data_IF_387669200275
#
_entry.id   IF_387669200275
#
_cell.length_a   1.000
_cell.length_b   1.000
_cell.length_c   1.000
_cell.angle_alpha   90.00
_cell.angle_beta   90.00
_cell.angle_gamma   90.00
#
_symmetry.space_group_name_H-M   'P 1'
#
loop_
_entity.id
_entity.type
_entity.pdbx_description
1 polymer ?
#
# COMPACT_ATOMS: atom_id res chain seq x y z
N UNK A 1 -22.95 -68.41 -1.86
CA UNK A 1 -21.48 -68.51 -1.04
C UNK A 1 -20.66 -67.53 -0.97
N UNK A 2 -20.40 -67.05 0.07
CA UNK A 2 -19.01 -65.81 0.13
C UNK A 2 -18.97 -64.43 -0.31
N UNK A 3 -19.43 -63.67 1.04
CA UNK A 3 -18.96 -62.28 0.61
C UNK A 3 -18.08 -62.01 1.63
N UNK A 4 -16.93 -61.68 1.98
CA UNK A 4 -16.13 -61.93 3.15
C UNK A 4 -16.01 -60.69 4.04
N UNK A 5 -16.18 -60.84 5.62
CA UNK A 5 -16.17 -59.61 6.00
C UNK A 5 -14.84 -59.09 6.52
N UNK A 6 -13.94 -58.85 5.79
CA UNK A 6 -12.56 -58.07 6.31
C UNK A 6 -12.58 -56.72 6.85
N UNK A 7 -13.14 -56.24 7.80
CA UNK A 7 -13.18 -54.69 8.55
C UNK A 7 -12.57 -54.78 9.94
N UNK A 8 -12.28 -55.97 11.23
CA UNK A 8 -12.14 -56.34 11.98
C UNK A 8 -10.43 -55.81 12.69
N UNK A 9 -9.59 -55.74 11.96
CA UNK A 9 -8.29 -55.60 12.41
C UNK A 9 -7.12 -54.43 12.27
N UNK A 10 -8.10 -53.33 11.69
CA UNK A 10 -7.21 -51.90 11.86
C UNK A 10 -7.47 -50.89 12.58
N UNK A 11 -8.27 -51.45 13.70
CA UNK A 11 -8.90 -51.19 14.85
C UNK A 11 -8.20 -51.00 16.07
N UNK A 12 -7.48 -52.56 15.78
CA UNK A 12 -6.92 -52.76 17.18
C UNK A 12 -5.36 -52.11 17.30
N UNK A 13 -4.93 -52.26 15.79
CA UNK A 13 -3.50 -51.42 15.79
C UNK A 13 -3.18 -49.89 16.24
N UNK A 14 -4.22 -49.43 15.99
CA UNK A 14 -4.55 -47.72 16.00
C UNK A 14 -4.45 -47.66 17.94
N UNK A 15 -5.45 -48.75 18.55
CA UNK A 15 -5.69 -48.37 19.75
C UNK A 15 -3.74 -48.63 20.88
N UNK A 16 -3.09 -49.59 19.69
CA UNK A 16 -1.60 -50.25 20.67
C UNK A 16 -0.80 -48.99 19.82
N UNK A 17 -0.92 -47.85 18.91
CA UNK A 17 -0.31 -46.84 18.78
C UNK A 17 -0.41 -45.62 19.51
N UNK A 18 -0.93 -45.74 20.11
CA UNK A 18 -2.20 -44.66 20.70
C UNK A 18 -1.89 -45.07 21.93
N UNK A 19 -1.73 -46.06 22.18
CA UNK A 19 -1.26 -46.74 23.80
C UNK A 19 -0.23 -46.15 24.47
N UNK A 20 1.60 -45.75 23.18
CA UNK A 20 2.55 -46.00 23.56
C UNK A 20 2.51 -44.21 23.67
N UNK A 21 2.27 -43.87 22.94
CA UNK A 21 2.04 -42.17 22.77
C UNK A 21 0.96 -41.95 24.31
N UNK A 22 0.35 -42.40 24.52
CA UNK A 22 -0.07 -41.95 25.96
C UNK A 22 0.77 -42.12 27.22
N UNK A 23 1.53 -43.41 27.11
CA UNK A 23 2.27 -43.75 28.32
C UNK A 23 3.30 -42.98 27.98
N UNK A 24 4.46 -42.27 27.07
CA UNK A 24 5.28 -41.40 26.84
C UNK A 24 5.11 -39.76 27.39
N UNK A 25 3.24 -39.67 26.86
CA UNK A 25 2.86 -38.37 27.36
C UNK A 25 2.90 -38.02 29.17
N UNK A 26 2.35 -38.97 29.72
CA UNK A 26 2.33 -39.47 31.10
C UNK A 26 3.33 -39.42 32.15
N UNK A 27 4.01 -40.50 31.15
CA UNK A 27 5.97 -40.46 31.77
C UNK A 27 6.71 -38.74 32.04
N UNK A 28 6.48 -38.24 30.64
CA UNK A 28 6.49 -36.66 30.55
C UNK A 28 6.13 -36.03 31.70
N UNK A 29 5.14 -36.04 31.62
CA UNK A 29 4.59 -35.24 32.53
C UNK A 29 4.77 -35.71 34.55
N UNK A 30 5.19 -36.95 34.45
CA UNK A 30 5.53 -37.43 35.67
C UNK A 30 6.94 -37.22 35.48
N UNK A 31 8.01 -36.90 34.50
CA UNK A 31 9.44 -37.15 34.90
C UNK A 31 10.08 -35.64 35.03
N UNK A 32 8.91 -34.53 34.61
CA UNK A 32 9.70 -33.38 34.28
C UNK A 32 8.87 -32.68 35.47
N UNK A 33 9.25 -32.13 36.22
CA UNK A 33 8.78 -31.72 37.34
C UNK A 33 8.17 -29.80 37.18
N UNK A 34 6.73 -29.91 37.50
CA UNK A 34 5.96 -28.48 37.53
C UNK A 34 6.79 -27.52 37.32
N UNK A 35 7.55 -27.13 38.12
CA UNK A 35 8.86 -26.41 37.61
C UNK A 35 9.13 -25.55 36.81
N UNK A 36 9.64 -27.23 35.78
CA UNK A 36 10.10 -27.03 34.26
C UNK A 36 8.82 -26.40 33.19
N UNK A 37 8.11 -27.06 33.32
CA UNK A 37 6.71 -26.74 32.37
C UNK A 37 6.53 -25.34 33.01
N UNK A 38 6.30 -24.70 34.13
CA UNK A 38 6.44 -23.16 34.50
C UNK A 38 7.62 -22.43 33.85
N UNK A 39 8.61 -22.86 33.56
CA UNK A 39 9.28 -22.00 33.15
C UNK A 39 9.62 -21.84 31.61
N UNK A 40 9.31 -23.32 31.08
CA UNK A 40 8.84 -22.86 29.88
C UNK A 40 7.57 -22.34 29.21
N UNK A 41 6.31 -22.36 29.63
CA UNK A 41 5.10 -21.65 29.77
C UNK A 41 6.03 -20.19 29.98
N UNK A 42 6.32 -19.64 31.10
CA UNK A 42 7.33 -18.75 31.61
C UNK A 42 8.07 -18.38 30.93
N UNK A 43 8.23 -18.53 29.76
CA UNK A 43 9.21 -17.92 29.00
C UNK A 43 8.63 -18.14 27.38
N UNK A 44 7.66 -18.76 27.62
CA UNK A 44 6.99 -18.46 26.06
C UNK A 44 5.67 -17.04 26.40
N UNK A 45 5.78 -17.29 27.52
CA UNK A 45 4.75 -15.99 27.81
C UNK A 45 5.56 -14.39 27.56
N UNK A 46 6.37 -14.25 28.94
CA UNK A 46 7.53 -13.13 28.63
C UNK A 46 7.73 -12.77 27.37
N UNK A 47 8.11 -13.65 26.18
CA UNK A 47 8.57 -13.89 24.77
C UNK A 47 7.61 -13.30 23.99
N UNK A 48 5.83 -14.00 24.36
CA UNK A 48 4.87 -12.76 23.55
C UNK A 48 4.48 -11.82 24.61
N UNK A 49 4.81 -11.61 25.65
CA UNK A 49 4.47 -9.99 26.00
C UNK A 49 5.68 -8.88 25.68
N UNK A 50 6.92 -9.25 25.63
CA UNK A 50 8.10 -8.38 24.91
C UNK A 50 7.49 -8.31 23.24
N UNK A 51 7.29 -9.43 22.84
CA UNK A 51 6.78 -8.96 21.36
C UNK A 51 5.79 -8.19 21.28
N UNK A 52 4.91 -8.42 21.76
CA UNK A 52 3.76 -7.49 21.67
C UNK A 52 4.11 -5.94 22.21
N UNK A 53 4.62 -5.90 23.21
CA UNK A 53 5.44 -4.59 23.44
C UNK A 53 6.28 -3.62 22.49
N UNK A 54 7.15 -4.08 22.01
CA UNK A 54 7.82 -4.02 20.77
C UNK A 54 6.75 -3.60 19.60
N UNK A 55 6.19 -4.38 19.42
CA UNK A 55 5.00 -4.13 18.05
C UNK A 55 4.66 -3.07 18.68
N UNK A 56 3.99 -2.31 19.75
CA UNK A 56 3.35 -1.32 20.57
C UNK A 56 4.38 -0.09 20.16
N UNK A 57 5.36 -0.30 20.37
CA UNK A 57 6.86 0.61 20.24
C UNK A 57 6.78 0.74 19.14
N UNK A 58 6.70 0.03 18.21
CA UNK A 58 6.34 0.52 16.46
C UNK A 58 5.18 0.90 16.28
N UNK A 59 4.13 1.05 16.66
CA UNK A 59 3.33 1.73 16.76
C UNK A 59 2.82 2.71 17.55
N UNK A 60 3.89 3.28 18.20
CA UNK A 60 3.75 4.92 19.33
C UNK A 60 4.81 5.57 18.00
N UNK A 61 5.57 4.78 17.40
CA UNK A 61 6.57 6.06 16.95
C UNK A 61 5.79 6.35 15.25
N UNK A 62 4.89 5.57 14.77
CA UNK A 62 4.18 5.21 13.79
C UNK A 62 2.92 6.15 14.20
N UNK A 63 2.27 6.58 15.33
CA UNK A 63 1.47 7.59 15.72
C UNK A 63 2.34 8.82 15.52
N UNK A 64 3.45 8.72 16.17
CA UNK A 64 4.46 10.21 16.48
C UNK A 64 4.53 10.67 14.50
N UNK A 65 4.98 10.19 14.00
CA UNK A 65 4.78 10.43 12.35
C UNK A 65 3.24 10.72 12.14
N UNK A 66 2.49 10.37 12.33
CA UNK A 66 1.41 10.96 11.96
C UNK A 66 0.84 11.78 12.70
N UNK A 67 0.92 12.44 14.03
CA UNK A 67 0.83 13.88 14.61
C UNK A 67 1.96 14.81 13.95
N UNK A 68 3.28 14.04 13.52
CA UNK A 68 4.10 15.30 12.60
C UNK A 68 3.60 15.56 11.28
N UNK A 69 3.27 14.39 10.67
CA UNK A 69 2.55 14.84 9.45
C UNK A 69 0.95 15.88 9.12
N UNK A 70 0.28 15.57 10.69
CA UNK A 70 -0.87 16.40 10.68
C UNK A 70 -0.69 18.19 11.38
N UNK A 71 0.51 18.20 11.96
CA UNK A 71 1.10 19.63 12.24
C UNK A 71 1.26 19.78 11.20
N UNK A 72 2.43 19.60 10.61
CA UNK A 72 2.82 19.93 8.91
C UNK A 72 2.13 20.50 8.38
N UNK A 73 0.76 19.81 7.82
CA UNK A 73 -0.43 20.06 7.43
C UNK A 73 -0.58 21.26 7.78
N UNK A 74 -1.08 21.22 9.29
CA UNK A 74 -1.51 22.79 10.01
C UNK A 74 -0.79 24.01 9.50
N UNK A 75 -0.03 23.28 9.68
CA UNK A 75 1.54 24.92 10.29
C UNK A 75 1.63 25.36 8.39
N UNK A 76 1.37 24.73 7.30
CA UNK A 76 1.90 24.83 5.77
C UNK A 76 0.20 25.52 5.41
N UNK A 77 -1.15 24.83 6.22
CA UNK A 77 -2.13 26.14 6.09
C UNK A 77 -1.94 27.47 6.68
N UNK A 78 -1.49 27.55 7.71
CA UNK A 78 -1.19 28.75 8.22
C UNK A 78 -0.55 29.66 7.39
N UNK A 79 0.34 29.78 6.36
CA UNK A 79 1.16 30.34 5.70
C UNK A 79 0.75 30.39 4.55
N UNK A 80 0.69 31.31 3.44
CA UNK A 80 1.09 31.69 1.95
C UNK A 80 2.17 32.25 1.84
N UNK A 81 3.85 32.06 2.41
CA UNK A 81 4.54 32.41 2.27
C UNK A 81 5.41 30.76 1.49
N UNK A 82 5.55 30.88 0.54
CA UNK A 82 6.40 29.80 0.02
C UNK A 82 8.09 29.50 0.45
N UNK A 83 8.24 30.57 1.08
CA UNK A 83 9.58 30.15 1.55
C UNK A 83 9.68 29.36 3.39
N UNK A 84 8.43 30.17 3.79
CA UNK A 84 8.18 29.69 5.06
C UNK A 84 7.85 28.31 4.69
N UNK A 85 6.77 27.81 4.08
CA UNK A 85 6.18 26.69 3.64
C UNK A 85 7.33 25.53 3.24
N UNK A 86 8.29 26.48 2.95
CA UNK A 86 9.43 25.19 2.06
C UNK A 86 10.19 25.10 3.88
N UNK A 87 10.89 26.11 4.76
CA UNK A 87 10.92 25.61 5.77
C UNK A 87 10.58 24.36 6.76
N UNK A 88 9.00 24.43 6.89
CA UNK A 88 8.67 24.32 7.92
C UNK A 88 8.29 22.70 7.14
N UNK A 89 8.27 22.26 5.87
CA UNK A 89 8.65 21.36 4.74
C UNK A 89 9.41 20.34 5.13
N UNK A 90 10.65 20.97 5.18
CA UNK A 90 11.95 20.29 5.22
C UNK A 90 11.98 20.32 6.71
N UNK A 91 11.64 21.04 7.93
CA UNK A 91 11.43 21.01 9.70
C UNK A 91 11.28 19.67 9.93
N UNK A 92 9.67 19.41 9.35
CA UNK A 92 9.27 17.92 9.71
C UNK A 92 9.59 17.00 9.37
N UNK A 93 10.03 17.17 7.57
CA UNK A 93 10.60 16.15 6.68
C UNK A 93 11.83 15.10 7.58
N UNK A 94 12.98 15.79 8.00
CA UNK A 94 14.00 15.49 8.74
C UNK A 94 13.66 14.80 9.71
N UNK A 95 12.66 15.69 10.77
CA UNK A 95 11.79 14.80 12.23
C UNK A 95 11.19 13.36 11.75
N UNK A 96 11.03 13.18 10.73
CA UNK A 96 10.21 11.67 10.37
C UNK A 96 11.10 10.82 9.83
N UNK A 97 12.01 11.06 9.24
CA UNK A 97 12.99 10.45 9.04
C UNK A 97 13.93 10.17 10.05
N UNK A 98 14.14 10.90 11.12
CA UNK A 98 14.91 9.99 12.00
C UNK A 98 14.23 10.07 12.84
N UNK A 99 12.97 9.69 12.99
CA UNK A 99 12.11 8.31 13.73
C UNK A 99 11.80 7.38 13.00
N UNK A 100 11.73 7.01 11.20
CA UNK A 100 11.76 6.44 10.99
C UNK A 100 13.11 5.60 10.78
N UNK A 101 14.14 6.23 10.79
CA UNK A 101 15.74 5.79 10.80
C UNK A 101 15.74 5.16 11.93
N UNK A 102 15.86 5.68 13.14
CA UNK A 102 16.04 5.47 14.57
C UNK A 102 15.18 3.87 14.76
N UNK A 103 14.17 3.92 14.04
CA UNK A 103 13.38 2.56 14.22
C UNK A 103 13.58 1.67 12.60
N UNK A 104 14.16 1.65 11.88
CA UNK A 104 14.27 0.99 10.66
C UNK A 104 14.05 -0.49 10.74
N UNK A 105 15.68 -1.25 11.42
CA UNK A 105 14.81 -2.76 11.88
C UNK A 105 14.16 -2.82 12.76
N UNK A 106 13.49 -2.61 13.08
CA UNK A 106 11.87 -2.50 14.08
C UNK A 106 10.99 -3.14 13.16
N UNK A 107 11.20 -1.63 12.36
CA UNK A 107 9.87 -1.69 10.84
C UNK A 107 9.65 -2.71 10.02
N UNK A 108 11.36 -3.24 9.90
CA UNK A 108 11.42 -4.26 8.52
C UNK A 108 11.67 -5.97 9.49
N UNK A 109 11.56 -5.63 10.64
CA UNK A 109 11.72 -7.18 11.52
C UNK A 109 9.95 -7.62 11.69
N UNK A 110 9.57 -6.57 12.13
CA UNK A 110 7.83 -6.66 12.67
C UNK A 110 7.03 -6.34 11.30
N UNK A 111 7.18 -6.28 9.86
CA UNK A 111 6.22 -5.34 9.32
C UNK A 111 4.89 -6.68 8.98
N UNK A 112 4.95 -7.33 9.05
CA UNK A 112 4.31 -8.68 8.77
C UNK A 112 3.14 -8.64 9.82
N UNK A 113 3.20 -7.83 11.18
CA UNK A 113 2.84 -7.71 12.43
C UNK A 113 1.87 -6.31 12.18
N UNK A 114 2.44 -5.36 11.25
CA UNK A 114 1.73 -4.00 10.79
C UNK A 114 0.13 -4.16 9.89
N UNK A 115 -0.19 -3.04 9.94
CA UNK A 115 -2.03 -2.97 9.07
C UNK A 115 -1.08 -2.05 7.64
N UNK A 116 -2.06 -2.70 6.77
CA UNK A 116 -2.05 -1.58 5.59
C UNK A 116 -1.48 -0.32 5.88
N UNK A 117 -2.52 0.54 6.41
CA UNK A 117 -2.26 1.94 6.07
C UNK A 117 -0.79 2.24 6.83
N UNK A 118 -0.53 1.34 8.25
CA UNK A 118 0.56 2.09 8.91
C UNK A 118 2.01 1.42 7.76
N UNK A 119 2.02 0.51 7.14
CA UNK A 119 3.01 0.47 6.64
C UNK A 119 2.82 1.36 5.18
N UNK A 120 1.74 1.70 4.54
CA UNK A 120 1.62 2.66 3.38
C UNK A 120 1.83 3.79 4.62
N UNK A 121 1.83 4.29 5.47
CA UNK A 121 2.46 5.54 5.72
C UNK A 121 3.81 5.55 6.02
N UNK A 122 4.50 4.37 6.41
CA UNK A 122 6.13 4.14 6.42
C UNK A 122 6.14 4.44 5.02
N UNK A 123 5.95 3.71 4.14
CA UNK A 123 5.98 3.90 2.40
C UNK A 123 6.18 5.05 1.91
N UNK A 124 4.91 5.73 2.51
CA UNK A 124 4.48 7.00 1.75
C UNK A 124 5.69 8.14 2.61
N UNK A 125 6.06 8.01 3.58
CA UNK A 125 6.90 9.19 4.57
C UNK A 125 8.41 8.89 3.60
N UNK A 126 8.67 7.60 3.36
CA UNK A 126 10.26 7.27 2.67
C UNK A 126 10.00 8.05 1.41
N UNK A 127 8.80 8.32 0.42
CA UNK A 127 8.56 8.06 -0.73
C UNK A 127 9.31 9.95 -0.48
N UNK A 128 8.35 10.51 0.60
CA UNK A 128 8.33 12.05 0.58
C UNK A 128 9.92 12.91 0.74
N UNK A 129 10.46 11.60 2.05
CA UNK A 129 12.09 12.34 1.90
C UNK A 129 12.85 11.59 0.92
N UNK A 130 12.79 11.00 -0.04
CA UNK A 130 13.62 11.18 -1.75
C UNK A 130 13.98 8.83 -1.07
N UNK A 131 13.94 8.83 0.15
CA UNK A 131 14.15 7.18 -0.39
C UNK A 131 12.90 6.10 -0.61
N UNK A 132 13.25 6.59 -2.03
CA UNK A 132 12.22 5.93 -2.66
C UNK A 132 11.92 4.31 -3.20
N UNK A 133 13.63 3.99 -3.23
CA UNK A 133 14.10 2.40 -2.84
C UNK A 133 13.23 1.86 -1.95
N UNK A 134 13.72 2.46 -0.98
CA UNK A 134 13.04 1.64 0.71
C UNK A 134 11.50 1.75 0.72
N UNK A 135 10.80 2.69 0.37
CA UNK A 135 9.28 3.17 0.00
C UNK A 135 8.78 1.97 -0.80
N UNK A 136 9.30 1.31 -1.86
CA UNK A 136 8.70 0.28 -2.77
C UNK A 136 8.07 -1.22 -1.55
N UNK A 137 9.20 -1.50 -1.34
CA UNK A 137 9.28 -2.29 0.30
C UNK A 137 8.20 -2.28 0.69
N UNK A 138 7.80 -1.10 1.52
CA UNK A 138 6.70 -1.01 2.49
C UNK A 138 5.14 -0.56 1.96
N UNK A 139 5.39 0.02 0.57
CA UNK A 139 4.16 0.03 -0.44
C UNK A 139 3.56 -1.91 -0.53
N UNK A 140 4.47 -2.54 -1.55
CA UNK A 140 4.61 -3.86 -1.46
C UNK A 140 4.05 -4.94 -0.47
N UNK A 141 4.46 -4.58 0.97
CA UNK A 141 4.27 -4.78 2.05
C UNK A 141 2.64 -4.58 2.09
N UNK A 142 2.38 -2.78 2.13
CA UNK A 142 1.24 -2.40 2.51
C UNK A 142 -0.20 -3.15 1.78
N UNK A 143 0.55 -3.57 0.36
CA UNK A 143 -0.42 -3.71 -0.60
C UNK A 143 -0.75 -5.21 -0.35
N UNK A 144 -0.11 -5.94 0.39
CA UNK A 144 -0.20 -7.71 0.53
C UNK A 144 -1.31 -7.40 2.06
N UNK A 145 -1.11 -6.82 2.74
CA UNK A 145 -1.75 -6.34 4.05
C UNK A 145 -3.21 -5.75 3.49
N UNK A 146 -3.44 -5.15 2.41
CA UNK A 146 -4.54 -4.79 2.16
C UNK A 146 -5.57 -5.16 1.65
N UNK A 147 -5.00 -6.75 0.99
CA UNK A 147 -5.64 -7.61 0.02
C UNK A 147 -6.13 -8.34 1.11
N UNK A 148 -5.12 -8.84 1.84
CA UNK A 148 -5.76 -9.58 2.92
C UNK A 148 -6.53 -8.81 3.76
N UNK A 149 -6.49 -7.57 4.38
CA UNK A 149 -7.70 -7.07 5.34
C UNK A 149 -9.00 -6.54 4.60
N UNK A 150 -9.04 -7.19 3.16
CA UNK A 150 -10.37 -6.87 2.47
C UNK A 150 -10.48 -5.30 2.26
N UNK A 151 -9.20 -4.51 2.25
CA UNK A 151 -9.66 -3.22 1.56
C UNK A 151 -9.33 -2.16 0.71
N UNK A 152 -10.14 -2.41 0.00
CA UNK A 152 -10.00 -2.30 -1.54
C UNK A 152 -9.54 -0.71 -1.79
N UNK A 153 -10.20 0.20 -0.99
CA UNK A 153 -9.88 1.70 -1.28
C UNK A 153 -8.34 1.76 -0.55
N UNK A 154 -7.73 1.17 0.48
CA UNK A 154 -6.28 1.46 0.18
C UNK A 154 -5.59 0.88 -0.95
N UNK A 155 -5.62 -0.57 -1.36
CA UNK A 155 -5.22 -1.33 -2.20
C UNK A 155 -4.79 0.30 -3.53
N UNK A 156 -6.00 0.89 -3.66
CA UNK A 156 -5.83 1.89 -4.95
C UNK A 156 -5.27 3.49 -4.49
N UNK A 157 -5.51 3.49 -2.93
CA UNK A 157 -4.18 4.58 -2.94
C UNK A 157 -3.19 4.10 -2.27
N UNK A 158 -2.23 3.17 -2.22
CA UNK A 158 -1.09 2.17 -2.11
C UNK A 158 -0.44 2.35 -3.69
N UNK A 159 -1.60 1.70 -4.96
CA UNK A 159 -0.90 1.97 -5.83
C UNK A 159 -0.41 3.05 -6.67
N UNK A 160 -1.38 3.80 -6.67
CA UNK A 160 -1.39 5.51 -6.86
C UNK A 160 -0.06 6.03 -6.46
N UNK A 161 0.08 6.14 -5.17
CA UNK A 161 0.89 6.52 -3.83
C UNK A 161 2.58 5.78 -4.64
N UNK A 162 2.94 4.60 -5.00
CA UNK A 162 4.10 3.66 -5.42
C UNK A 162 4.10 4.41 -6.87
N UNK A 163 2.87 4.28 -7.59
CA UNK A 163 3.44 4.70 -9.15
C UNK A 163 3.64 6.32 -9.27
N UNK A 164 3.39 7.22 -8.21
CA UNK A 164 3.74 8.59 -8.37
C UNK A 164 5.16 8.25 -7.86
N UNK A 165 5.58 7.34 -6.94
CA UNK A 165 7.15 7.91 -6.47
C UNK A 165 8.10 6.83 -6.97
N UNK A 166 7.75 6.02 -8.46
CA UNK A 166 8.07 5.50 -9.34
C UNK A 166 8.39 7.07 -10.64
N UNK A 167 7.46 7.67 -10.58
CA UNK A 167 7.58 8.66 -12.19
C UNK A 167 8.36 9.90 -11.58
N UNK A 168 8.71 10.06 -10.04
CA UNK A 168 9.88 11.21 -9.68
C UNK A 168 11.31 10.73 -10.54
N UNK A 169 11.65 11.91 -10.79
CA UNK A 169 13.32 12.08 -11.28
C UNK A 169 14.57 11.96 -9.97
N UNK A 170 14.32 10.52 -9.48
CA UNK A 170 15.35 9.45 -8.44
C UNK A 170 15.78 9.25 -9.35
N UNK A 171 17.11 8.47 -8.57
CA UNK A 171 17.56 7.23 -8.97
C UNK A 171 17.02 5.16 -9.23
N UNK A 172 16.00 5.73 -8.15
CA UNK A 172 14.80 4.56 -8.14
C UNK A 172 13.82 4.80 -9.35
N UNK A 173 14.14 5.47 -10.45
CA UNK A 173 12.61 6.16 -11.50
C UNK A 173 12.20 4.89 -12.29
N UNK A 174 11.38 4.33 -12.52
CA UNK A 174 11.26 2.88 -13.16
C UNK A 174 9.40 3.24 -13.70
N UNK A 175 9.56 4.08 -14.63
CA UNK A 175 8.27 4.39 -15.59
C UNK A 175 7.54 3.71 -16.24
N UNK A 176 7.82 2.36 -16.25
CA UNK A 176 7.26 0.76 -16.92
C UNK A 176 5.88 0.55 -15.18
N UNK A 177 7.00 0.11 -14.21
CA UNK A 177 6.41 0.03 -12.69
C UNK A 177 5.07 1.04 -12.61
N UNK A 178 5.88 1.92 -12.62
CA UNK A 178 5.10 3.15 -12.22
C UNK A 178 3.37 3.08 -12.96
N UNK A 179 3.75 3.07 -14.13
CA UNK A 179 2.59 2.66 -14.77
C UNK A 179 1.84 1.61 -14.52
N UNK A 180 2.13 0.72 -14.29
CA UNK A 180 1.46 -0.54 -14.05
C UNK A 180 0.81 -0.38 -12.33
N UNK A 181 1.48 0.35 -11.61
CA UNK A 181 1.29 0.45 -10.70
C UNK A 181 -0.05 1.55 -10.86
N UNK A 182 -0.09 2.68 -11.63
CA UNK A 182 -1.01 3.80 -11.72
C UNK A 182 -2.64 3.19 -12.79
N UNK A 183 -1.98 1.96 -13.30
CA UNK A 183 -3.55 0.75 -13.94
C UNK A 183 -3.76 0.21 -13.07
N UNK A 184 -3.18 -0.52 -12.35
CA UNK A 184 -3.77 -1.10 -11.40
C UNK A 184 -4.89 -0.08 -10.14
N UNK A 185 -4.58 0.96 -9.69
CA UNK A 185 -5.20 1.52 -9.20
C UNK A 185 -6.68 1.94 -9.87
N UNK A 186 -6.41 2.61 -10.71
CA UNK A 186 -7.54 2.58 -11.77
C UNK A 186 -8.64 1.77 -12.23
N UNK A 187 -7.65 0.14 -12.64
CA UNK A 187 -8.45 -0.92 -12.62
C UNK A 187 -9.47 -1.49 -10.66
N UNK A 188 -8.58 -0.78 -10.17
CA UNK A 188 -9.53 -1.04 -8.74
C UNK A 188 -10.62 -0.19 -8.55
N UNK A 189 -10.46 1.17 -8.40
CA UNK A 189 -11.97 2.06 -9.03
C UNK A 189 -12.38 2.30 -10.32
N UNK A 190 -12.25 0.90 -11.29
CA UNK A 190 -13.43 0.55 -12.14
C UNK A 190 -14.19 -0.75 -12.04
N UNK A 191 -13.31 -1.28 -11.03
CA UNK A 191 -13.86 -2.74 -10.52
C UNK A 191 -15.18 -2.75 -9.44
N UNK A 192 -15.20 -1.90 -9.04
CA UNK A 192 -15.94 -2.14 -7.38
C UNK A 192 -17.14 -1.17 -7.57
N UNK A 193 -18.36 -1.38 -7.78
CA UNK A 193 -18.91 -0.15 -7.41
C UNK A 193 -19.35 0.24 -5.82
N UNK A 194 -18.44 0.38 -5.05
CA UNK A 194 -18.27 0.49 -3.41
C UNK A 194 -17.61 1.67 -3.70
N UNK A 195 -16.29 1.79 -4.64
CA UNK A 195 -15.07 2.52 -4.29
C UNK A 195 -15.22 3.08 -6.01
N UNK A 196 -16.33 3.28 -6.65
CA UNK A 196 -16.13 3.71 -8.14
C UNK A 196 -16.43 5.30 -7.81
N UNK A 197 -15.53 6.23 -7.39
CA UNK A 197 -15.77 7.20 -7.51
C UNK A 197 -15.40 7.71 -8.87
N UNK A 198 -16.17 8.39 -10.12
CA UNK A 198 -15.62 8.53 -10.93
C UNK A 198 -14.70 10.20 -10.82
N UNK A 199 -14.61 10.66 -9.74
CA UNK A 199 -14.36 12.05 -9.58
C UNK A 199 -12.21 11.41 -9.12
N UNK A 200 -12.50 10.46 -8.87
CA UNK A 200 -11.10 9.96 -7.89
C UNK A 200 -10.46 9.33 -9.14
N UNK A 201 -11.57 8.28 -10.01
CA UNK A 201 -11.25 8.11 -11.01
C UNK A 201 -9.97 9.40 -12.55
N UNK A 202 -11.24 9.84 -12.60
CA UNK A 202 -10.52 11.22 -13.52
C UNK A 202 -9.39 11.37 -12.79
N UNK A 203 -9.36 11.76 -11.65
CA UNK A 203 -8.50 12.40 -11.38
C UNK A 203 -6.83 11.86 -10.87
N UNK A 204 -6.95 10.60 -10.78
CA UNK A 204 -6.10 9.30 -10.72
C UNK A 204 -5.16 9.05 -12.16
N UNK A 205 -6.43 9.27 -13.14
CA UNK A 205 -6.15 8.83 -14.84
C UNK A 205 -5.31 10.60 -15.40
N UNK A 206 -5.72 11.54 -14.81
CA UNK A 206 -5.26 13.15 -15.18
C UNK A 206 -3.55 13.23 -14.93
N UNK A 207 -3.68 12.23 -13.32
CA UNK A 207 -2.43 12.21 -12.87
C UNK A 207 -1.18 10.90 -13.70
N UNK A 208 -2.08 10.58 -13.87
CA UNK A 208 -1.28 9.37 -15.32
C UNK A 208 -0.27 9.99 -16.29
N UNK A 209 -1.44 10.50 -16.84
CA UNK A 209 -1.39 11.31 -18.14
C UNK A 209 -0.65 12.65 -18.25
N UNK A 210 -0.44 13.44 -16.77
CA UNK A 210 0.05 14.43 -16.24
C UNK A 210 2.35 14.06 -16.13
N UNK A 211 1.74 12.52 -15.75
CA UNK A 211 3.29 12.59 -15.60
C UNK A 211 4.14 11.71 -16.79
N UNK A 212 3.11 11.18 -17.74
CA UNK A 212 3.77 10.82 -19.35
C UNK A 212 4.14 11.95 -20.09
N UNK A 213 3.38 12.85 -19.95
CA UNK A 213 3.51 14.07 -20.34
C UNK A 213 4.91 15.07 -20.31
N UNK A 214 4.67 14.73 -18.73
CA UNK A 214 6.18 15.85 -17.80
C UNK A 214 7.22 14.64 -17.57
N UNK A 215 7.17 13.39 -17.56
CA UNK A 215 8.53 12.73 -17.34
C UNK A 215 8.29 11.14 -18.21
N UNK A 216 7.25 10.93 -18.59
CA UNK A 216 6.91 9.39 -19.23
C UNK A 216 7.27 9.51 -20.71
N UNK A 217 6.56 8.80 -21.46
CA UNK A 217 6.31 8.57 -22.67
C UNK A 217 5.25 10.07 -23.61
N UNK A 218 5.68 11.23 -23.45
CA UNK A 218 5.42 12.65 -24.26
C UNK A 218 4.20 12.06 -25.10
N UNK A 219 4.28 11.12 -26.33
CA UNK A 219 3.19 10.88 -27.11
C UNK A 219 2.17 10.24 -26.44
N UNK A 220 2.28 9.39 -25.68
CA UNK A 220 1.41 8.68 -24.77
C UNK A 220 0.44 9.62 -23.84
N UNK A 221 1.43 10.54 -22.92
CA UNK A 221 0.99 11.26 -22.28
C UNK A 221 -0.30 12.50 -23.13
N UNK A 222 0.35 12.59 -24.67
CA UNK A 222 -0.38 13.73 -25.60
C UNK A 222 -1.35 13.17 -25.80
N UNK A 223 -1.28 11.45 -26.01
CA UNK A 223 -2.90 10.67 -27.22
C UNK A 223 -3.48 10.79 -26.41
N UNK A 224 -3.39 10.88 -24.74
CA UNK A 224 -4.64 10.65 -23.98
C UNK A 224 -5.35 11.89 -23.23
N UNK A 225 -4.40 12.84 -23.42
CA UNK A 225 -5.16 14.46 -22.59
C UNK A 225 -6.33 14.64 -23.22
N UNK A 226 -6.97 15.04 -24.45
CA UNK A 226 -8.09 15.07 -24.72
C UNK A 226 -9.07 14.54 -24.45
N UNK A 227 -9.05 12.55 -24.21
CA UNK A 227 -9.56 12.07 -23.67
C UNK A 227 -10.23 12.56 -22.43
N UNK A 228 -9.03 13.15 -21.27
CA UNK A 228 -8.85 13.24 -19.99
C UNK A 228 -9.17 14.75 -19.69
N UNK A 229 -9.51 15.71 -20.55
CA UNK A 229 -9.93 16.78 -20.69
C UNK A 229 -11.69 16.71 -21.21
N UNK A 230 -11.89 15.77 -21.88
CA UNK A 230 -13.19 15.55 -21.98
C UNK A 230 -14.20 14.89 -20.78
N UNK A 231 -13.35 13.94 -20.21
CA UNK A 231 -13.87 13.42 -18.89
C UNK A 231 -14.10 14.66 -17.66
N UNK A 232 -13.19 15.41 -17.09
CA UNK A 232 -13.34 16.60 -16.96
C UNK A 232 -14.65 17.47 -17.18
N UNK A 233 -14.56 17.45 -18.44
CA UNK A 233 -16.00 18.54 -18.69
C UNK A 233 -17.45 17.73 -18.52
N UNK A 234 -17.58 16.30 -18.86
CA UNK A 234 -18.49 15.57 -18.21
C UNK A 234 -18.68 15.70 -16.99
N UNK A 235 -17.85 16.02 -16.32
CA UNK A 235 -17.69 15.50 -14.05
C UNK A 235 -18.06 17.24 -13.65
N UNK A 236 -17.30 18.07 -14.47
CA UNK A 236 -17.00 19.35 -13.74
C UNK A 236 -17.69 20.73 -14.26
N UNK A 237 -18.83 20.64 -14.87
CA UNK A 237 -19.46 21.78 -14.70
C UNK A 237 -19.77 22.24 -13.70
N UNK A 238 -19.57 21.47 -12.32
CA UNK A 238 -20.10 22.04 -11.74
C UNK A 238 -20.00 21.65 -10.10
N UNK A 239 -18.54 20.97 -10.11
CA UNK A 239 -17.77 20.87 -9.25
C UNK A 239 -16.39 21.54 -8.63
N UNK A 240 -16.11 22.33 -7.53
CA UNK A 240 -14.73 23.39 -7.55
C UNK A 240 -14.04 22.27 -7.38
N UNK A 241 -13.79 21.22 -6.59
CA UNK A 241 -12.73 20.41 -6.76
C UNK A 241 -12.55 20.08 -7.86
N UNK A 242 -12.87 19.60 -8.78
CA UNK A 242 -12.28 19.22 -10.01
C UNK A 242 -12.00 19.98 -11.07
N UNK A 243 -12.54 21.68 -10.62
CA UNK A 243 -11.98 22.54 -11.60
C UNK A 243 -10.40 23.07 -11.71
N UNK A 244 -9.83 22.57 -10.21
CA UNK A 244 -8.98 22.94 -9.48
C UNK A 244 -7.49 22.32 -10.30
N UNK A 245 -8.30 20.82 -10.15
CA UNK A 245 -7.36 19.67 -10.80
C UNK A 245 -7.58 19.67 -12.50
N UNK A 246 -8.54 20.31 -12.84
CA UNK A 246 -8.58 20.78 -14.38
C UNK A 246 -7.84 21.73 -14.64
N UNK A 247 -7.73 22.79 -13.77
CA UNK A 247 -6.56 24.07 -14.41
C UNK A 247 -5.42 23.92 -14.50
N UNK A 248 -5.02 22.90 -13.04
CA UNK A 248 -3.52 22.49 -12.85
C UNK A 248 -3.25 20.82 -14.22
N UNK A 249 -4.19 20.10 -14.46
CA UNK A 249 -3.50 19.19 -15.69
C UNK A 249 -3.66 20.08 -17.06
N UNK A 250 -4.95 20.95 -17.59
CA UNK A 250 -4.96 21.37 -18.90
C UNK A 250 -3.62 22.81 -18.84
N UNK A 251 -3.01 23.12 -17.58
CA UNK A 251 -1.76 23.97 -17.81
C UNK A 251 -0.53 23.13 -18.13
N UNK A 252 -0.60 21.48 -17.97
CA UNK A 252 0.71 20.82 -18.17
C UNK A 252 1.68 20.86 -19.72
N UNK A 253 2.48 21.32 -20.01
CA UNK A 253 3.09 21.89 -21.35
C UNK A 253 4.11 21.42 -20.63
N UNK A 254 5.08 20.78 -21.70
CA UNK A 254 6.66 20.11 -21.50
C UNK A 254 6.68 19.98 -23.80
N UNK A 255 8.52 20.62 -23.46
CA UNK A 255 8.90 20.14 -24.83
C UNK A 255 8.67 18.60 -25.57
N UNK A 256 8.02 18.99 -26.82
CA UNK A 256 8.52 16.95 -27.62
C UNK A 256 9.26 16.65 -27.11
N UNK A 257 8.73 15.50 -26.62
CA UNK A 257 10.08 14.73 -26.89
C UNK A 257 9.63 13.17 -27.73
N UNK A 258 10.42 12.89 -28.50
CA UNK A 258 10.25 11.34 -29.24
C UNK A 258 10.20 10.33 -28.47
N UNK A 259 8.54 9.16 -28.56
CA UNK A 259 8.00 8.26 -27.79
C UNK A 259 8.33 7.00 -28.45
N UNK A 260 7.92 5.77 -27.98
CA UNK A 260 7.65 4.47 -28.40
C UNK A 260 5.74 4.41 -28.66
N UNK A 261 5.55 5.65 -27.85
CA UNK A 261 3.97 5.49 -28.08
C UNK A 261 3.00 4.50 -26.59
N UNK A 262 1.73 4.36 -26.78
CA UNK A 262 1.01 3.89 -25.36
C UNK A 262 1.14 2.47 -25.83
N UNK A 263 1.76 1.78 -24.68
CA UNK A 263 1.98 0.22 -24.38
C UNK A 263 0.61 0.15 -23.50
N UNK A 264 -0.20 0.74 -22.88
CA UNK A 264 -1.00 1.09 -21.70
C UNK A 264 -2.45 1.27 -22.08
N UNK A 265 -3.22 0.67 -21.68
CA UNK A 265 -4.72 0.92 -22.04
C UNK A 265 -5.26 1.31 -20.76
N UNK A 266 -6.42 2.64 -20.89
CA UNK A 266 -7.40 3.22 -20.23
C UNK A 266 -8.21 2.20 -19.86
N UNK A 267 -8.50 1.52 -18.30
CA UNK A 267 -8.98 0.89 -18.01
C UNK A 267 -10.80 1.61 -17.95
N UNK A 268 -11.75 0.71 -18.47
CA UNK A 268 -13.02 1.60 -18.53
C UNK A 268 -13.91 1.83 -17.10
N UNK A 269 -14.27 2.98 -17.20
CA UNK A 269 -14.79 2.97 -16.04
C UNK A 269 -16.55 2.73 -16.40
N UNK A 270 -16.89 1.89 -15.38
CA UNK A 270 -18.44 1.65 -15.86
C UNK A 270 -19.54 2.98 -15.40
N UNK A 271 -19.24 3.98 -14.77
CA UNK A 271 -20.02 4.80 -14.62
C UNK A 271 -20.07 5.92 -15.65
N UNK A 272 -18.84 6.19 -16.60
CA UNK A 272 -17.94 6.84 -17.57
C UNK A 272 -18.61 6.46 -19.18
N UNK A 273 -18.37 5.33 -18.94
CA UNK A 273 -18.36 4.43 -20.47
C UNK A 273 -19.57 4.73 -20.63
N UNK A 274 -20.73 5.65 -20.61
CA UNK A 274 -21.83 5.72 -21.19
C UNK A 274 -21.26 7.47 -21.77
N UNK A 275 -20.85 8.18 -20.66
CA UNK A 275 -20.63 9.81 -21.14
C UNK A 275 -19.25 9.77 -22.17
N UNK A 276 -18.33 8.90 -22.18
CA UNK A 276 -17.42 9.43 -23.20
C UNK A 276 -16.47 7.63 -23.27
N UNK A 277 -16.23 7.44 -24.78
CA UNK A 277 -15.57 6.28 -25.05
C UNK A 277 -13.78 6.65 -24.90
N UNK A 278 -13.43 5.41 -24.48
CA UNK A 278 -12.16 5.55 -24.05
C UNK A 278 -11.27 5.71 -25.46
N UNK A 279 -10.00 5.95 -25.45
CA UNK A 279 -9.68 5.85 -26.60
C UNK A 279 -8.34 4.34 -26.68
N UNK A 280 -8.17 4.02 -27.90
CA UNK A 280 -7.42 2.58 -27.62
C UNK A 280 -6.15 2.98 -26.79
#
# INVERSE_FOLDING_TARGET
>A
MERQYSASSKGLLFLKEWGGIGTLVIALLYTFPKDVWKEITGREERARVAEENAILAVRRTLADMAALRAEKASRISQSTDPRYQNEIVGAYDIRIYNLIYTQKDEFKERWHKLRSSELYMLGSSLALIGEVGEAQFYYDKAIEAAISEKRPDNITTIYREKGNSLFMDTPYQDKENARVAYVKALTSLSGDKRSSSPYLYVTHLSELVGFEILYGDWQCGMSKRAYVNSLYEALGKNNPALSSYYQMFSGINSRFRPGKGCTWKIPAHFALSSLVTPPN
#
